data_IF_562373939174
#
_entry.id   IF_562373939174
#
_cell.length_a   1.000
_cell.length_b   1.000
_cell.length_c   1.000
_cell.angle_alpha   90.00
_cell.angle_beta   90.00
_cell.angle_gamma   90.00
#
_symmetry.space_group_name_H-M   'P 1'
#
loop_
_entity.id
_entity.type
_entity.pdbx_description
1 polymer ?
#
# COMPACT_ATOMS: atom_id res chain seq x y z
N UNK A 1 15.20 -7.43 2.20
CA UNK A 1 15.93 -8.20 1.71
C UNK A 1 15.98 -7.96 0.38
N UNK A 2 17.40 -8.17 0.06
CA UNK A 2 17.84 -7.63 -1.52
C UNK A 2 16.67 -9.12 -2.67
N UNK A 3 16.05 -8.47 -3.77
CA UNK A 3 14.96 -9.35 -4.29
C UNK A 3 13.56 -9.86 -3.51
N UNK A 4 13.44 -9.18 -2.02
CA UNK A 4 12.78 -10.04 -0.87
C UNK A 4 11.92 -8.38 -0.51
N UNK A 5 10.74 -8.82 -0.41
CA UNK A 5 9.82 -7.68 0.07
C UNK A 5 9.48 -7.84 1.40
N UNK A 6 9.46 -7.45 2.01
CA UNK A 6 8.99 -7.04 3.55
C UNK A 6 8.15 -6.39 4.00
N UNK A 7 7.08 -6.43 4.84
CA UNK A 7 5.75 -5.31 5.47
C UNK A 7 6.06 -5.27 6.76
N UNK A 8 5.76 -3.84 7.37
CA UNK A 8 5.66 -3.74 8.38
C UNK A 8 4.71 -2.98 8.86
N UNK A 9 3.51 -2.99 9.79
CA UNK A 9 2.63 -2.26 9.72
C UNK A 9 2.58 -1.77 11.24
N UNK A 10 2.09 -0.35 10.97
CA UNK A 10 1.85 0.71 12.30
C UNK A 10 0.95 1.74 12.38
N UNK A 11 0.17 2.00 13.56
CA UNK A 11 -0.13 3.44 13.58
C UNK A 11 0.21 4.37 14.06
N UNK A 12 0.39 5.20 13.39
CA UNK A 12 1.29 6.10 13.63
C UNK A 12 -0.36 7.38 14.71
N UNK A 13 0.23 7.71 15.65
CA UNK A 13 -0.56 8.17 16.88
C UNK A 13 0.18 9.43 17.34
N UNK A 14 1.33 9.63 17.20
CA UNK A 14 1.46 11.07 17.07
C UNK A 14 1.82 11.87 16.06
N UNK A 15 1.97 13.04 15.34
CA UNK A 15 2.47 13.55 15.06
C UNK A 15 3.83 14.30 14.95
N UNK A 16 4.35 14.28 13.98
CA UNK A 16 5.89 14.92 14.22
C UNK A 16 6.92 13.98 13.15
N UNK A 17 8.08 14.20 12.96
CA UNK A 17 9.21 13.58 12.01
C UNK A 17 9.50 12.97 12.71
N UNK A 18 10.11 11.80 12.18
CA UNK A 18 10.72 10.59 12.66
C UNK A 18 12.20 10.35 11.74
N UNK A 19 12.90 10.16 12.41
CA UNK A 19 14.05 9.48 11.81
C UNK A 19 13.93 7.75 11.53
N UNK A 20 14.25 7.42 10.25
CA UNK A 20 14.49 6.31 9.91
C UNK A 20 16.00 6.10 9.32
N UNK A 21 16.19 4.90 10.39
CA UNK A 21 17.41 4.50 10.08
C UNK A 21 17.78 3.26 9.71
N UNK A 22 18.76 3.24 8.50
CA UNK A 22 19.50 1.55 8.29
C UNK A 22 19.78 1.03 9.92
N UNK A 23 19.34 -0.14 10.27
CA UNK A 23 19.58 -1.17 11.48
C UNK A 23 20.31 -2.50 10.80
N UNK A 24 20.98 -2.26 9.37
CA UNK A 24 21.88 -3.77 8.71
C UNK A 24 23.09 -3.03 8.23
N UNK A 25 24.27 -3.76 8.33
CA UNK A 25 25.65 -3.14 7.99
C UNK A 25 25.09 -3.49 6.32
N UNK A 26 25.34 -2.33 5.26
CA UNK A 26 25.10 -2.70 4.30
C UNK A 26 26.74 -2.23 2.93
N UNK A 27 27.98 -1.65 4.34
CA UNK A 27 29.08 -0.86 3.91
C UNK A 27 29.34 0.40 4.12
N UNK A 28 30.60 1.00 3.26
CA UNK A 28 31.08 2.18 4.27
C UNK A 28 30.20 3.09 4.41
N UNK A 29 29.06 3.25 3.67
CA UNK A 29 28.23 4.35 4.07
C UNK A 29 26.76 4.16 4.75
N UNK A 30 26.98 3.01 6.01
CA UNK A 30 25.94 2.24 6.68
C UNK A 30 25.23 3.25 7.22
N UNK A 31 26.30 4.06 7.93
CA UNK A 31 25.58 5.27 8.75
C UNK A 31 25.04 6.86 7.94
N UNK A 32 24.75 6.85 6.79
CA UNK A 32 24.94 7.93 5.78
C UNK A 32 23.22 7.40 5.19
N UNK A 33 22.95 6.17 5.56
CA UNK A 33 21.08 5.60 5.22
C UNK A 33 20.46 6.15 5.93
N UNK A 34 19.91 7.38 5.92
CA UNK A 34 18.86 8.02 6.80
C UNK A 34 17.90 8.34 5.53
N UNK A 35 16.52 8.51 6.35
CA UNK A 35 15.21 8.59 6.08
C UNK A 35 14.46 9.39 6.84
N UNK A 36 13.18 9.66 6.54
CA UNK A 36 12.13 10.35 7.32
C UNK A 36 10.87 9.90 7.41
N UNK A 37 9.68 9.75 8.36
CA UNK A 37 8.88 9.66 8.10
C UNK A 37 8.31 10.45 8.83
N UNK A 38 7.55 11.39 8.17
CA UNK A 38 6.49 12.49 8.40
C UNK A 38 4.68 12.12 8.80
N UNK A 39 4.85 12.12 9.83
CA UNK A 39 3.54 11.65 10.82
C UNK A 39 2.63 13.25 10.65
N UNK A 40 1.68 13.58 9.63
CA UNK A 40 0.74 14.86 9.49
C UNK A 40 -0.55 14.21 10.58
N UNK A 41 -1.05 15.73 11.31
CA UNK A 41 -2.79 15.77 11.40
C UNK A 41 -3.59 15.57 9.72
N UNK A 42 -4.49 14.31 10.46
CA UNK A 42 -5.64 14.16 9.05
C UNK A 42 -5.84 15.17 7.94
N UNK A 43 -5.90 16.79 8.31
CA UNK A 43 -6.46 17.78 7.51
C UNK A 43 -5.19 17.92 6.81
N UNK A 44 -3.96 18.08 7.70
CA UNK A 44 -3.15 18.55 6.81
C UNK A 44 -2.40 18.00 5.82
N UNK A 45 -2.55 16.60 6.45
CA UNK A 45 -2.13 15.44 5.08
C UNK A 45 -2.92 15.36 3.83
N UNK A 46 -4.39 15.91 3.96
CA UNK A 46 -5.34 15.75 3.11
C UNK A 46 -4.59 17.01 2.20
N UNK A 47 -4.73 18.09 3.09
CA UNK A 47 -4.51 19.52 2.12
C UNK A 47 -2.82 19.05 1.39
N UNK A 48 -2.13 18.68 2.29
CA UNK A 48 -0.54 17.92 1.19
C UNK A 48 -1.38 17.26 0.05
N UNK A 49 -1.50 16.46 0.09
CA UNK A 49 -2.43 15.68 -0.88
C UNK A 49 -3.12 16.74 -2.07
N UNK A 50 -3.48 17.54 -2.11
CA UNK A 50 -4.12 18.98 -2.81
C UNK A 50 -3.21 19.70 -3.25
N UNK A 51 -2.15 19.62 -2.51
CA UNK A 51 -1.16 21.09 -3.01
C UNK A 51 0.12 20.93 -3.22
N UNK A 52 0.61 19.49 -2.69
CA UNK A 52 2.09 19.22 -3.46
C UNK A 52 2.07 19.61 -5.31
N UNK A 53 3.27 19.50 -5.88
CA UNK A 53 3.76 19.32 -7.40
C UNK A 53 3.02 17.73 -7.04
N UNK A 54 2.26 17.54 -7.89
CA UNK A 54 2.21 15.89 -7.99
C UNK A 54 2.74 15.22 -8.98
N UNK A 55 4.18 15.34 -9.11
CA UNK A 55 5.28 14.47 -9.63
C UNK A 55 4.20 13.32 -9.85
N UNK A 56 4.70 12.76 -10.76
CA UNK A 56 4.04 11.59 -11.46
C UNK A 56 4.42 10.54 -10.53
N UNK A 57 2.58 9.80 -10.17
CA UNK A 57 2.56 8.92 -8.86
C UNK A 57 3.15 7.70 -9.37
N UNK A 58 4.04 7.20 -8.47
CA UNK A 58 4.53 5.42 -8.66
C UNK A 58 3.91 4.78 -9.82
N UNK A 59 2.55 4.45 -9.27
CA UNK A 59 1.49 3.89 -10.43
C UNK A 59 1.25 4.52 -11.64
N UNK A 60 1.77 6.02 -12.04
CA UNK A 60 1.69 6.33 -13.57
C UNK A 60 3.10 6.26 -13.90
N UNK A 61 4.24 6.53 -13.13
CA UNK A 61 5.25 6.04 -13.77
C UNK A 61 5.11 4.60 -14.00
N UNK A 62 4.99 3.60 -13.04
CA UNK A 62 5.04 2.06 -13.63
C UNK A 62 3.87 1.89 -14.71
N UNK A 63 2.87 2.90 -15.22
CA UNK A 63 2.03 2.71 -16.44
C UNK A 63 2.96 3.30 -17.53
N UNK A 64 3.98 4.06 -17.29
CA UNK A 64 4.28 4.59 -18.41
C UNK A 64 5.70 3.95 -19.06
N UNK A 65 6.17 3.28 -17.51
CA UNK A 65 7.13 1.77 -18.03
C UNK A 65 6.85 1.05 -19.08
N UNK A 66 5.69 -0.11 -18.35
CA UNK A 66 5.49 -0.97 -18.93
C UNK A 66 4.72 -1.04 -20.63
N UNK A 67 4.29 0.44 -20.67
CA UNK A 67 3.85 0.91 -22.43
C UNK A 67 5.70 1.53 -22.94
N UNK A 68 6.57 1.95 -22.45
CA UNK A 68 7.85 2.34 -22.94
C UNK A 68 8.45 1.11 -23.15
N UNK A 69 8.54 -0.19 -22.70
CA UNK A 69 9.03 -1.49 -22.33
C UNK A 69 8.27 -2.41 -23.41
N UNK A 70 7.16 -2.21 -24.01
CA UNK A 70 6.18 -3.07 -24.57
C UNK A 70 5.70 -3.96 -24.03
N UNK A 71 5.47 -4.24 -22.43
CA UNK A 71 5.26 -5.10 -22.30
C UNK A 71 3.55 -5.39 -21.94
N UNK A 72 3.24 -4.09 -22.08
CA UNK A 72 1.68 -4.21 -22.87
C UNK A 72 1.50 -5.44 -24.18
N UNK A 73 2.18 -5.56 -24.90
CA UNK A 73 2.24 -6.25 -26.03
C UNK A 73 1.88 -7.99 -25.63
N UNK A 74 2.44 -8.73 -24.47
CA UNK A 74 2.29 -9.68 -24.67
C UNK A 74 1.46 -9.55 -22.84
N UNK A 75 1.04 -9.05 -22.57
CA UNK A 75 0.13 -8.49 -21.32
C UNK A 75 -1.03 -8.03 -21.12
N UNK A 76 -1.62 -8.11 -22.65
CA UNK A 76 -2.67 -7.62 -22.99
C UNK A 76 -3.92 -8.29 -22.18
N UNK A 77 -5.58 -7.50 -22.04
CA UNK A 77 -6.55 -8.59 -21.75
C UNK A 77 -7.20 -9.06 -22.81
N UNK A 78 -6.71 -9.49 -24.22
CA UNK A 78 -6.91 -10.25 -24.94
C UNK A 78 -7.07 -11.67 -24.67
N UNK A 79 -7.93 -12.48 -25.11
CA UNK A 79 -7.25 -14.03 -24.73
C UNK A 79 -6.83 -14.43 -25.75
N UNK A 80 -6.06 -15.59 -24.96
CA UNK A 80 -5.10 -16.24 -25.82
C UNK A 80 -3.77 -15.13 -26.10
N UNK A 81 -3.47 -14.02 -25.20
CA UNK A 81 -2.63 -13.20 -25.14
C UNK A 81 -1.23 -14.20 -24.39
N UNK A 82 -0.35 -13.34 -24.85
CA UNK A 82 1.16 -14.14 -24.98
C UNK A 82 1.61 -14.28 -23.61
N UNK A 83 1.35 -13.46 -22.52
CA UNK A 83 1.58 -13.56 -21.45
C UNK A 83 0.35 -13.23 -20.33
N UNK A 84 0.19 -13.26 -19.14
CA UNK A 84 -1.48 -13.51 -17.87
C UNK A 84 -1.58 -11.68 -18.53
N UNK A 85 -3.21 -11.13 -18.58
CA UNK A 85 -3.32 -10.21 -18.46
C UNK A 85 -2.93 -9.43 -17.37
N UNK A 86 -2.55 -8.40 -17.69
CA UNK A 86 -2.21 -7.45 -16.66
C UNK A 86 -3.85 -6.48 -15.32
N UNK A 87 -4.69 -6.08 -15.85
CA UNK A 87 -5.86 -5.92 -15.56
C UNK A 87 -6.36 -7.32 -14.22
N UNK A 88 -6.69 -6.67 -13.45
CA UNK A 88 -7.44 -7.84 -12.76
C UNK A 88 -6.37 -9.11 -11.76
N UNK A 89 -5.01 -9.08 -12.12
CA UNK A 89 -3.97 -10.12 -11.56
C UNK A 89 -3.56 -9.81 -10.46
N UNK A 90 -2.85 -8.34 -10.06
CA UNK A 90 -2.37 -8.41 -8.62
C UNK A 90 -3.27 -8.86 -7.51
N UNK A 91 -3.12 -9.52 -6.92
CA UNK A 91 -3.25 -10.35 -5.23
C UNK A 91 -4.54 -11.56 -6.23
N UNK A 92 -4.18 -11.73 -7.36
CA UNK A 92 -4.89 -13.54 -7.38
C UNK A 92 -3.61 -14.91 -7.18
N UNK A 93 -4.47 -15.66 -7.15
CA UNK A 93 -3.76 -16.83 -6.99
C UNK A 93 -3.56 -17.66 -8.54
N UNK A 94 -2.46 -17.81 -9.32
CA UNK A 94 -2.26 -18.55 -10.33
C UNK A 94 -1.62 -19.58 -9.94
N UNK A 95 -1.62 -20.87 -11.11
CA UNK A 95 -1.22 -22.14 -10.81
C UNK A 95 -0.04 -22.37 -11.79
N UNK A 96 0.77 -22.89 -11.30
CA UNK A 96 2.29 -22.92 -11.74
C UNK A 96 2.45 -24.13 -12.83
N UNK A 97 3.34 -23.74 -13.63
CA UNK A 97 4.19 -25.75 -14.50
C UNK A 97 4.55 -26.33 -13.50
N UNK A 98 4.38 -27.40 -14.09
CA UNK A 98 4.85 -28.35 -13.25
C UNK A 98 4.05 -28.61 -11.91
N UNK A 99 2.60 -27.61 -11.67
CA UNK A 99 2.00 -28.08 -10.19
C UNK A 99 2.33 -26.80 -9.36
N UNK A 100 1.70 -26.96 -8.24
CA UNK A 100 1.30 -25.55 -7.07
C UNK A 100 0.37 -24.10 -7.77
N UNK A 101 0.43 -23.63 -6.71
CA UNK A 101 -0.24 -22.61 -6.62
C UNK A 101 0.53 -21.23 -6.48
N UNK A 102 0.84 -19.77 -7.20
CA UNK A 102 0.96 -18.63 -6.48
C UNK A 102 0.56 -17.87 -6.23
N UNK A 103 0.53 -16.95 -5.18
CA UNK A 103 0.02 -15.60 -5.20
C UNK A 103 0.73 -14.22 -5.89
N UNK A 104 0.30 -13.72 -7.07
CA UNK A 104 0.52 -12.72 -7.73
C UNK A 104 0.88 -11.43 -6.18
N UNK A 105 1.88 -11.04 -5.96
CA UNK A 105 2.29 -10.55 -4.78
C UNK A 105 3.44 -9.85 -5.64
N UNK A 106 3.65 -8.64 -5.08
CA UNK A 106 5.02 -7.95 -5.38
C UNK A 106 6.33 -8.58 -5.46
N UNK A 107 6.00 -9.70 -4.49
CA UNK A 107 7.13 -10.84 -4.70
C UNK A 107 7.71 -11.48 -6.18
N UNK A 108 6.51 -12.11 -6.51
CA UNK A 108 6.06 -12.80 -7.36
C UNK A 108 6.29 -12.06 -8.87
N UNK A 109 5.71 -10.50 -8.91
CA UNK A 109 5.77 -9.72 -9.76
C UNK A 109 7.27 -9.17 -10.07
N UNK A 110 7.96 -8.61 -9.13
CA UNK A 110 9.63 -8.53 -9.24
C UNK A 110 10.41 -9.63 -9.69
N UNK A 111 9.95 -11.04 -8.83
CA UNK A 111 10.83 -12.38 -9.52
C UNK A 111 10.40 -12.92 -11.14
N UNK A 112 9.33 -12.55 -11.45
CA UNK A 112 8.84 -12.23 -12.96
C UNK A 112 9.78 -11.54 -13.90
N UNK A 113 9.85 -10.27 -13.34
CA UNK A 113 10.62 -9.23 -14.27
C UNK A 113 11.99 -9.84 -14.21
N UNK A 114 12.59 -10.42 -13.08
CA UNK A 114 13.82 -10.52 -13.12
C UNK A 114 14.45 -11.75 -13.44
N UNK A 115 13.82 -12.71 -13.39
CA UNK A 115 13.53 -14.08 -13.42
C UNK A 115 12.51 -14.77 -14.11
N UNK A 116 11.72 -14.31 -15.19
CA UNK A 116 10.76 -14.62 -15.75
C UNK A 116 10.17 -16.14 -15.88
N UNK A 117 11.45 -16.81 -15.78
CA UNK A 117 11.68 -18.80 -15.89
C UNK A 117 11.59 -18.89 -14.71
N UNK A 118 11.38 -18.26 -13.63
CA UNK A 118 11.66 -19.39 -12.24
C UNK A 118 10.23 -19.86 -11.64
N UNK A 119 9.10 -18.94 -12.17
CA UNK A 119 7.41 -19.18 -11.48
C UNK A 119 7.15 -18.95 -12.77
N UNK A 120 6.60 -19.73 -13.94
CA UNK A 120 5.66 -19.64 -14.94
C UNK A 120 4.13 -19.99 -14.23
N UNK A 121 3.55 -19.33 -15.40
CA UNK A 121 1.86 -19.29 -14.55
C UNK A 121 1.79 -20.67 -15.91
N UNK A 122 0.62 -21.58 -15.46
CA UNK A 122 0.08 -22.42 -16.78
C UNK A 122 -0.41 -21.88 -17.38
N UNK A 123 -0.11 -22.79 -18.75
CA UNK A 123 -0.94 -22.37 -20.29
C UNK A 123 0.08 -21.47 -20.97
N UNK A 124 0.74 -20.59 -20.48
CA UNK A 124 2.13 -19.58 -21.03
C UNK A 124 2.80 -20.18 -20.92
N UNK A 125 3.52 -19.81 -22.51
CA UNK A 125 4.93 -20.45 -23.13
C UNK A 125 6.50 -19.42 -22.07
N UNK A 126 7.18 -19.72 -21.94
CA UNK A 126 8.17 -19.11 -21.35
C UNK A 126 9.25 -18.36 -22.09
N UNK A 127 8.27 -17.12 -22.17
CA UNK A 127 9.09 -16.12 -23.47
C UNK A 127 9.11 -14.79 -23.21
N UNK A 128 9.03 -14.52 -21.97
CA UNK A 128 9.03 -13.20 -21.44
C UNK A 128 10.30 -12.90 -21.17
N UNK A 129 10.94 -12.28 -21.94
CA UNK A 129 12.92 -11.59 -21.63
C UNK A 129 12.97 -11.42 -19.81
N UNK A 130 14.32 -11.69 -19.40
CA UNK A 130 14.73 -10.96 -18.29
C UNK A 130 14.56 -9.34 -18.39
N UNK A 131 14.61 -8.93 -17.28
CA UNK A 131 14.45 -7.23 -17.53
C UNK A 131 16.11 -7.16 -16.77
N UNK A 132 16.47 -7.92 -15.93
CA UNK A 132 17.56 -7.74 -15.08
C UNK A 132 18.50 -6.26 -15.75
N UNK A 133 19.16 -5.49 -14.64
CA UNK A 133 19.85 -4.36 -15.51
C UNK A 133 19.19 -3.42 -16.75
N UNK A 134 18.19 -3.65 -17.16
CA UNK A 134 17.61 -2.89 -17.77
C UNK A 134 16.28 -1.63 -17.11
N UNK A 135 16.05 -2.59 -15.93
CA UNK A 135 14.64 -1.80 -15.36
C UNK A 135 15.47 -1.51 -13.38
N UNK A 136 15.63 -0.45 -13.00
CA UNK A 136 16.01 -0.38 -11.81
C UNK A 136 15.40 -0.75 -10.97
N UNK A 137 15.03 -0.83 -9.35
CA UNK A 137 14.58 -1.25 -8.13
C UNK A 137 13.80 -0.73 -8.28
N UNK A 138 13.35 0.90 -8.43
CA UNK A 138 12.68 1.89 -8.51
C UNK A 138 11.70 1.70 -9.15
N UNK A 139 12.33 1.23 -10.71
CA UNK A 139 11.16 1.03 -11.57
C UNK A 139 10.61 -0.08 -12.12
N UNK A 140 11.00 -1.02 -10.97
CA UNK A 140 10.01 -2.38 -10.69
C UNK A 140 8.72 -1.76 -9.40
N UNK A 141 9.26 -1.16 -8.10
CA UNK A 141 8.18 -0.71 -7.69
C UNK A 141 7.16 -0.36 -7.83
N UNK A 142 7.52 1.06 -8.97
CA UNK A 142 6.57 1.75 -9.58
C UNK A 142 5.91 0.54 -10.46
N UNK A 143 6.23 -0.26 -11.25
CA UNK A 143 5.83 -1.40 -11.97
C UNK A 143 4.46 -2.20 -11.24
N UNK A 144 5.15 -2.58 -10.02
CA UNK A 144 4.33 -2.71 -9.03
C UNK A 144 3.37 -2.27 -8.59
N UNK A 145 3.41 -0.79 -8.54
CA UNK A 145 2.33 -0.17 -7.59
C UNK A 145 0.90 0.10 -8.95
N UNK A 146 1.92 0.15 -10.11
CA UNK A 146 0.74 0.52 -11.50
C UNK A 146 -0.37 -0.86 -11.53
N UNK A 147 0.57 -2.27 -11.41
CA UNK A 147 -0.35 -3.40 -11.43
C UNK A 147 -1.16 -3.70 -9.96
N UNK A 148 -0.78 -3.13 -8.82
CA UNK A 148 -2.14 -2.93 -7.76
C UNK A 148 -2.75 -1.58 -8.36
N UNK A 149 -2.84 -0.75 -9.32
CA UNK A 149 -3.92 -0.17 -9.24
C UNK A 149 -4.92 -0.22 -10.11
N UNK A 150 -4.37 -1.41 -10.83
CA UNK A 150 -5.33 -1.94 -12.00
C UNK A 150 -5.73 -3.65 -11.65
N UNK A 151 -5.67 -4.03 -10.59
CA UNK A 151 -5.15 -5.30 -9.80
C UNK A 151 -7.06 -5.36 -9.46
N UNK A 152 -7.49 -6.65 -9.33
CA UNK A 152 -8.48 -6.99 -8.64
C UNK A 152 -8.68 -6.82 -6.89
N UNK A 153 -9.79 -6.06 -6.93
CA UNK A 153 -10.29 -5.49 -5.66
C UNK A 153 -9.63 -6.67 -4.70
N UNK A 154 -8.72 -7.64 -4.10
CA UNK A 154 -8.42 -7.91 -3.31
C UNK A 154 -7.81 -6.76 -2.27
N UNK A 155 -8.96 -6.51 -1.34
CA UNK A 155 -8.82 -5.11 -0.70
C UNK A 155 -7.74 -5.83 0.14
N UNK A 156 -6.98 -4.48 0.58
CA UNK A 156 -6.77 -4.24 2.02
C UNK A 156 -7.38 -4.36 3.18
N UNK A 157 -6.73 -4.96 4.08
CA UNK A 157 -7.13 -5.75 5.27
C UNK A 157 -7.63 -4.19 5.57
N UNK A 158 -9.60 -4.14 5.45
CA UNK A 158 -10.26 -3.26 5.96
C UNK A 158 -9.47 -2.79 7.56
N UNK A 159 -8.58 -1.75 7.29
CA UNK A 159 -8.57 -0.91 8.68
C UNK A 159 -10.04 -0.18 9.20
N UNK A 160 -10.89 -1.36 9.88
CA UNK A 160 -11.96 -0.51 10.67
C UNK A 160 -12.01 1.01 10.97
N UNK A 161 -13.00 0.86 9.53
CA UNK A 161 -14.35 2.36 9.13
C UNK A 161 -15.23 1.62 10.95
N UNK A 162 -15.05 1.47 11.86
CA UNK A 162 -15.92 0.94 13.39
C UNK A 162 -16.20 1.70 14.26
N UNK A 163 -17.03 2.70 14.31
CA UNK A 163 -17.80 3.30 15.60
C UNK A 163 -16.51 4.05 16.35
N UNK A 164 -17.53 5.56 15.87
CA UNK A 164 -17.72 6.58 17.06
C UNK A 164 -19.23 6.37 17.62
N UNK A 165 -19.33 5.87 18.54
CA UNK A 165 -20.08 5.73 19.38
C UNK A 165 -20.29 7.06 20.31
N UNK A 166 -21.26 7.81 19.78
CA UNK A 166 -22.09 8.41 20.09
C UNK A 166 -22.81 8.13 21.76
N UNK A 167 -22.18 7.94 22.46
CA UNK A 167 -22.77 7.78 24.27
C UNK A 167 -22.13 9.49 24.90
N UNK A 168 -23.21 10.30 25.10
CA UNK A 168 -23.18 11.04 25.52
C UNK A 168 -23.66 10.76 27.09
N UNK A 169 -23.25 10.67 28.21
CA UNK A 169 -23.90 10.06 29.09
C UNK A 169 -24.84 11.17 30.14
N UNK A 170 -25.67 10.40 30.41
CA UNK A 170 -26.88 11.24 31.40
C UNK A 170 -25.81 11.76 32.72
N UNK A 171 -25.98 12.75 33.38
CA UNK A 171 -25.26 13.05 34.47
C UNK A 171 -26.64 13.72 35.34
N UNK A 172 -27.29 12.93 35.99
CA UNK A 172 -28.03 13.44 37.22
C UNK A 172 -26.98 13.77 38.49
N UNK A 173 -27.06 14.57 39.31
CA UNK A 173 -26.64 14.34 40.58
C UNK A 173 -27.19 15.49 41.33
N UNK A 174 -27.83 15.19 42.30
CA UNK A 174 -28.97 16.03 43.48
C UNK A 174 -28.06 15.90 44.44
N UNK A 175 -27.50 17.25 44.91
CA UNK A 175 -26.90 17.23 46.64
C UNK A 175 -27.30 18.66 46.64
N UNK A 176 -28.59 19.08 47.30
CA UNK A 176 -28.84 20.41 48.50
C UNK A 176 -27.43 21.17 48.95
N UNK A 177 -27.65 22.02 48.78
CA UNK A 177 -27.51 23.17 49.94
C UNK A 177 -28.24 24.16 50.09
N UNK A 178 -29.08 24.33 51.22
CA UNK A 178 -29.91 25.10 52.16
C UNK A 178 -29.79 27.04 51.60
N UNK A 179 -30.86 27.29 52.27
CA UNK A 179 -31.39 28.86 51.92
C UNK A 179 -32.26 29.30 51.49
N UNK A 180 -33.34 29.22 52.97
CA UNK A 180 -34.58 30.24 53.43
C UNK A 180 -35.26 31.27 52.35
N UNK A 181 -36.67 31.24 52.07
CA UNK A 181 -37.29 32.40 52.09
C UNK A 181 -38.73 31.84 52.72
N UNK A 182 -39.38 32.93 53.82
CA UNK A 182 -40.66 32.93 54.31
C UNK A 182 -42.16 32.96 53.24
N UNK A 183 -42.72 33.12 54.36
CA UNK A 183 -44.18 33.54 54.16
C UNK A 183 -45.75 33.29 53.47
N UNK A 184 -46.16 32.39 53.79
CA UNK A 184 -47.95 32.35 53.92
C UNK A 184 -48.47 31.08 55.11
N UNK A 185 -49.05 31.71 56.05
CA UNK A 185 -50.22 32.69 55.64
C UNK A 185 -51.70 32.16 56.24
N UNK A 186 -51.84 31.00 56.98
CA UNK A 186 -53.42 30.37 57.12
C UNK A 186 -54.07 31.66 58.26
N UNK A 187 -54.99 31.94 57.95
CA UNK A 187 -55.98 31.91 58.96
C UNK A 187 -57.76 32.20 57.71
#
# INVERSE_FOLDING_TARGET
>A
LPGRYTTVWFEATKPGTYHLFCAEYCGTQHSGMIGRIVVMEPTAYQAWLSGGDAGETPASAGKRLVTQLGCITCHSPVSGARGPAFEGLFGTVETLQGGGAVTVDEQYVHESIVNPRAQLVQGYAAIMPTYTGQITEEGILQIVAYLKSIGGTAALPADNAGAMDSESTTTDDTSTTDGTNATQGNR
#
